data_IF_247105030316
#
_entry.id   IF_247105030316
#
_cell.length_a   1.000
_cell.length_b   1.000
_cell.length_c   1.000
_cell.angle_alpha   90.00
_cell.angle_beta   90.00
_cell.angle_gamma   90.00
#
_symmetry.space_group_name_H-M   'P 1'
#
loop_
_entity.id
_entity.type
_entity.pdbx_description
1 polymer ?
#
# COMPACT_ATOMS: atom_id res chain seq x y z
N UNK A 1 -34.60 -30.06 45.89
CA UNK A 1 -33.44 -29.39 45.52
C UNK A 1 -32.02 -30.29 45.43
N UNK A 2 -32.19 -29.97 43.98
CA UNK A 2 -30.67 -31.68 43.16
C UNK A 2 -29.19 -30.61 43.32
N UNK A 3 -28.92 -31.40 44.35
CA UNK A 3 -27.28 -30.96 44.69
C UNK A 3 -26.48 -31.29 43.58
N UNK A 4 -25.79 -30.05 42.94
CA UNK A 4 -24.45 -30.37 41.82
C UNK A 4 -23.30 -31.00 42.83
N UNK A 5 -23.16 -32.17 42.17
CA UNK A 5 -22.18 -32.86 42.70
C UNK A 5 -21.01 -32.64 41.79
N UNK A 6 -19.74 -31.97 42.19
CA UNK A 6 -18.99 -31.13 41.86
C UNK A 6 -17.92 -32.31 41.73
N UNK A 7 -17.81 -32.32 40.37
CA UNK A 7 -16.42 -33.20 39.90
C UNK A 7 -15.08 -33.09 40.40
N UNK A 8 -14.48 -33.76 41.41
CA UNK A 8 -13.12 -33.32 41.93
C UNK A 8 -11.96 -33.77 40.78
N UNK A 9 -12.06 -33.98 39.94
CA UNK A 9 -11.18 -34.11 38.34
C UNK A 9 -10.96 -32.84 37.65
N UNK A 10 -11.58 -31.86 38.05
CA UNK A 10 -11.14 -30.64 37.32
C UNK A 10 -10.06 -30.02 37.68
N UNK A 11 -8.93 -30.62 37.18
CA UNK A 11 -7.76 -29.43 37.62
C UNK A 11 -8.40 -28.20 36.85
N UNK A 12 -8.32 -26.94 37.40
CA UNK A 12 -8.09 -25.77 36.80
C UNK A 12 -6.63 -25.12 36.20
N UNK A 13 -6.80 -24.02 35.96
CA UNK A 13 -5.84 -22.96 35.66
C UNK A 13 -5.40 -22.39 36.30
N UNK A 14 -3.92 -22.60 37.00
CA UNK A 14 -3.52 -21.54 37.79
C UNK A 14 -3.64 -19.52 37.14
N UNK A 15 -4.05 -19.60 38.70
CA UNK A 15 -3.06 -17.93 38.12
C UNK A 15 -1.95 -17.46 37.86
N UNK A 16 -1.24 -18.28 38.36
CA UNK A 16 0.45 -17.66 38.17
C UNK A 16 0.65 -18.22 37.08
N UNK A 17 0.08 -19.77 35.84
CA UNK A 17 -0.14 -19.77 34.63
C UNK A 17 -0.62 -18.53 34.02
N UNK A 18 -1.76 -18.16 33.91
CA UNK A 18 -1.85 -16.99 33.30
C UNK A 18 -1.07 -15.96 33.46
N UNK A 19 -0.85 -15.45 34.75
CA UNK A 19 0.31 -14.23 35.04
C UNK A 19 1.51 -14.38 34.12
N UNK A 20 2.17 -15.37 34.13
CA UNK A 20 3.58 -16.11 33.18
C UNK A 20 2.83 -15.89 31.56
N UNK A 21 1.88 -16.24 30.84
CA UNK A 21 1.24 -16.21 29.58
C UNK A 21 1.17 -15.26 29.11
N UNK A 22 0.41 -13.99 30.20
CA UNK A 22 0.73 -12.68 29.68
C UNK A 22 1.71 -11.97 29.64
N UNK A 23 2.47 -12.31 30.17
CA UNK A 23 3.74 -11.50 30.43
C UNK A 23 4.37 -11.43 29.31
N UNK A 24 5.06 -13.15 28.43
CA UNK A 24 4.88 -13.54 27.41
C UNK A 24 4.53 -12.81 26.15
N UNK A 25 2.82 -12.70 26.02
CA UNK A 25 2.16 -12.39 25.18
C UNK A 25 2.54 -10.83 24.71
N UNK A 26 2.92 -9.97 25.97
CA UNK A 26 2.94 -8.66 26.03
C UNK A 26 4.80 -8.05 25.28
N UNK A 27 5.35 -9.57 25.84
CA UNK A 27 6.90 -8.70 24.91
C UNK A 27 6.67 -9.55 23.52
N UNK A 28 6.31 -10.28 23.05
CA UNK A 28 6.22 -10.84 21.50
C UNK A 28 5.23 -9.48 21.04
N UNK A 29 4.37 -9.29 21.33
CA UNK A 29 3.58 -7.96 20.74
C UNK A 29 4.18 -7.21 20.49
N UNK A 30 5.09 -6.39 21.45
CA UNK A 30 6.31 -5.08 21.71
C UNK A 30 6.67 -4.93 20.25
N UNK A 31 7.15 -6.23 19.98
CA UNK A 31 7.74 -6.57 18.50
C UNK A 31 7.60 -6.81 17.13
N UNK A 32 6.38 -8.10 17.72
CA UNK A 32 5.69 -7.97 16.29
C UNK A 32 4.61 -7.72 15.74
N UNK A 33 3.73 -6.36 16.81
CA UNK A 33 3.09 -5.26 16.02
C UNK A 33 3.32 -4.69 15.15
N UNK A 34 4.60 -3.57 15.39
CA UNK A 34 4.79 -2.36 14.33
C UNK A 34 5.82 -3.25 13.21
N UNK A 35 6.37 -4.56 13.69
CA UNK A 35 7.30 -4.95 12.15
C UNK A 35 6.13 -5.22 11.70
N UNK A 36 5.07 -5.95 11.54
CA UNK A 36 3.64 -6.88 11.06
C UNK A 36 2.66 -5.13 10.71
N UNK A 37 2.69 -4.32 11.08
CA UNK A 37 2.87 -2.25 10.89
C UNK A 37 3.40 -2.39 9.42
N UNK A 38 4.84 -2.25 9.78
CA UNK A 38 5.59 -1.94 8.30
C UNK A 38 5.96 -2.72 7.31
N UNK A 39 5.54 -4.19 7.37
CA UNK A 39 5.71 -5.32 6.36
C UNK A 39 4.71 -5.04 6.09
N UNK A 40 3.10 -4.76 6.09
CA UNK A 40 2.13 -4.60 5.61
C UNK A 40 2.23 -2.94 4.80
N UNK A 41 2.33 -2.06 5.49
CA UNK A 41 2.74 -0.92 4.56
C UNK A 41 3.12 -1.23 3.37
N UNK A 42 4.66 -1.70 3.41
CA UNK A 42 5.38 -1.76 2.29
C UNK A 42 4.87 -2.97 1.34
N UNK A 43 4.10 -3.55 1.46
CA UNK A 43 3.31 -4.55 0.94
C UNK A 43 2.20 -4.08 0.08
N UNK A 44 1.46 -2.63 0.37
CA UNK A 44 1.40 -1.79 0.13
C UNK A 44 1.59 -1.06 -1.62
N UNK A 45 2.85 -0.56 -1.03
CA UNK A 45 3.97 0.34 -1.61
C UNK A 45 4.36 -0.65 -3.02
N UNK A 46 4.45 -2.41 -3.12
CA UNK A 46 4.59 -2.66 -4.11
C UNK A 46 3.20 -3.00 -5.06
N UNK A 47 2.01 -2.90 -4.23
CA UNK A 47 0.64 -3.39 -4.41
C UNK A 47 0.26 -2.04 -6.06
N UNK A 48 0.70 -0.75 -5.49
CA UNK A 48 0.64 0.27 -5.84
C UNK A 48 1.13 0.40 -6.77
N UNK A 49 2.95 0.38 -6.92
CA UNK A 49 3.49 0.16 -8.41
C UNK A 49 2.77 -0.81 -9.66
N UNK A 50 2.79 -1.92 -9.21
CA UNK A 50 2.03 -3.06 -9.65
C UNK A 50 0.67 -2.22 -10.47
N UNK A 51 0.03 -1.69 -9.83
CA UNK A 51 -1.18 -0.77 -10.02
C UNK A 51 -0.61 0.67 -11.04
N UNK A 52 0.60 1.26 -10.94
CA UNK A 52 0.75 2.53 -12.14
C UNK A 52 1.37 1.93 -13.25
N UNK A 53 2.59 0.66 -13.09
CA UNK A 53 3.06 -0.02 -13.75
C UNK A 53 2.27 -0.66 -15.37
N UNK A 54 1.19 -1.07 -15.06
CA UNK A 54 0.36 -1.58 -15.74
C UNK A 54 0.06 -0.34 -16.75
N UNK A 55 0.54 0.76 -16.83
CA UNK A 55 -0.25 1.94 -17.28
C UNK A 55 0.81 3.12 -17.98
N UNK A 56 1.89 2.75 -17.04
CA UNK A 56 2.71 3.84 -16.99
C UNK A 56 3.55 3.54 -18.87
N UNK A 57 3.94 2.22 -19.35
CA UNK A 57 4.32 1.86 -20.53
C UNK A 57 3.61 2.26 -21.44
N UNK A 58 2.28 2.33 -21.69
CA UNK A 58 1.54 2.62 -22.69
C UNK A 58 1.30 4.61 -22.48
N UNK A 59 1.20 5.32 -21.54
CA UNK A 59 1.35 6.51 -21.31
C UNK A 59 2.55 6.92 -21.47
N UNK A 60 3.67 6.41 -21.41
CA UNK A 60 4.71 6.95 -22.22
C UNK A 60 5.20 6.91 -23.81
N UNK A 61 4.05 5.99 -24.22
CA UNK A 61 4.53 5.38 -25.62
C UNK A 61 3.53 6.69 -26.30
N UNK A 62 2.59 7.14 -25.56
CA UNK A 62 1.58 8.25 -25.56
C UNK A 62 2.69 9.69 -26.22
N UNK A 63 3.34 9.66 -24.82
CA UNK A 63 4.08 10.96 -25.21
C UNK A 63 5.52 10.61 -25.60
N UNK A 64 5.62 9.58 -26.33
CA UNK A 64 6.72 9.59 -27.31
C UNK A 64 6.22 10.52 -28.81
N UNK A 65 5.30 9.39 -28.69
CA UNK A 65 4.67 8.92 -30.63
C UNK A 65 3.53 9.28 -30.92
N UNK A 66 2.26 9.53 -30.11
CA UNK A 66 1.21 10.01 -29.87
C UNK A 66 0.32 8.44 -30.32
N UNK A 67 1.26 7.58 -29.96
CA UNK A 67 0.25 5.97 -30.28
C UNK A 67 -0.03 5.59 -29.22
N UNK A 68 -1.19 5.07 -28.76
CA UNK A 68 -1.79 4.65 -28.13
C UNK A 68 -2.74 5.64 -26.82
N UNK A 69 -2.84 7.19 -27.08
CA UNK A 69 -3.23 7.88 -26.18
C UNK A 69 -4.45 8.03 -25.75
N UNK A 70 -5.38 7.51 -26.84
CA UNK A 70 -6.65 7.36 -27.06
C UNK A 70 -7.37 5.74 -25.55
N UNK A 71 -6.27 5.21 -25.70
CA UNK A 71 -6.54 3.99 -24.90
C UNK A 71 -6.39 3.94 -23.51
N UNK A 72 -5.13 4.56 -23.19
CA UNK A 72 -4.43 5.51 -21.76
C UNK A 72 -5.89 6.17 -21.49
N UNK A 73 -6.05 7.23 -22.31
CA UNK A 73 -6.86 8.03 -22.02
C UNK A 73 -8.48 7.73 -21.35
N UNK A 74 -8.88 6.65 -21.82
CA UNK A 74 -9.97 5.74 -22.15
C UNK A 74 -9.94 4.58 -20.49
N UNK A 75 -8.62 4.11 -20.36
CA UNK A 75 -8.94 3.01 -19.27
C UNK A 75 -8.56 4.06 -18.09
N UNK A 76 -8.15 4.91 -17.89
CA UNK A 76 -7.86 5.57 -16.88
C UNK A 76 -8.28 6.90 -16.56
N UNK A 77 -9.04 7.12 -15.28
CA UNK A 77 -10.13 8.10 -15.37
C UNK A 77 -8.80 9.29 -14.69
N UNK A 78 -9.60 10.38 -14.75
CA UNK A 78 -9.01 11.36 -14.78
C UNK A 78 -9.30 11.75 -13.05
N UNK A 79 -8.30 12.28 -12.13
CA UNK A 79 -8.73 12.11 -10.77
C UNK A 79 -7.20 12.84 -10.21
N UNK A 80 -7.24 13.00 -8.55
CA UNK A 80 -6.05 13.75 -8.25
C UNK A 80 -5.40 12.19 -7.52
N UNK A 81 -4.38 12.58 -6.68
CA UNK A 81 -3.41 11.36 -6.08
C UNK A 81 -4.45 10.80 -4.64
N UNK A 82 -5.21 11.58 -4.24
CA UNK A 82 -5.94 11.22 -3.04
C UNK A 82 -7.15 10.06 -3.31
N UNK A 83 -7.81 9.97 -4.71
CA UNK A 83 -8.57 9.19 -5.30
C UNK A 83 -7.86 7.82 -5.58
N UNK A 84 -9.10 6.86 -4.59
CA UNK A 84 -8.73 5.67 -4.52
C UNK A 84 -8.37 4.81 -6.06
N UNK A 85 -7.81 3.81 -6.54
CA UNK A 85 -7.51 3.21 -7.48
C UNK A 85 -6.28 4.10 -8.90
N UNK A 86 -6.56 3.49 -9.90
CA UNK A 86 -5.52 4.03 -10.93
C UNK A 86 -6.02 5.39 -11.43
N UNK A 87 -5.85 6.75 -11.63
CA UNK A 87 -5.89 8.00 -12.01
C UNK A 87 -4.96 8.76 -13.04
N UNK A 88 -5.05 9.28 -13.30
CA UNK A 88 -4.56 10.41 -14.23
C UNK A 88 -4.59 11.60 -13.92
N UNK A 89 -3.75 12.33 -14.02
CA UNK A 89 -3.61 14.44 -13.93
C UNK A 89 -4.61 15.09 -14.93
N UNK A 90 -4.36 14.51 -15.85
CA UNK A 90 -4.92 15.47 -17.49
C UNK A 90 -4.97 13.96 -18.18
N UNK A 91 -5.43 14.05 -19.60
CA UNK A 91 -5.82 13.60 -20.70
C UNK A 91 -3.48 13.56 -21.01
N UNK A 92 -3.20 12.30 -21.59
CA UNK A 92 -2.01 12.42 -22.06
C UNK A 92 -2.32 12.51 -23.74
N UNK A 93 -1.14 13.18 -23.91
CA UNK A 93 -0.66 13.53 -25.40
C UNK A 93 0.40 14.14 -25.79
N UNK A 94 1.03 13.29 -27.61
CA UNK A 94 2.35 13.49 -27.69
C UNK A 94 2.96 14.69 -27.59
N UNK A 95 4.09 14.62 -27.12
CA UNK A 95 4.84 16.39 -26.11
C UNK A 95 4.46 16.60 -25.30
N UNK A 96 3.87 15.97 -24.35
CA UNK A 96 3.10 16.88 -23.16
C UNK A 96 3.34 15.81 -22.00
N UNK A 97 4.15 16.49 -21.18
CA UNK A 97 4.45 15.80 -19.52
C UNK A 97 3.14 15.30 -18.89
N UNK A 98 2.78 13.97 -18.49
CA UNK A 98 1.64 13.89 -17.39
C UNK A 98 2.22 13.41 -16.49
N UNK A 99 1.14 12.99 -15.24
CA UNK A 99 0.90 12.04 -14.17
C UNK A 99 0.13 10.78 -14.15
N UNK A 100 0.58 9.97 -13.83
CA UNK A 100 -0.20 8.56 -13.01
C UNK A 100 -0.67 8.42 -11.74
N UNK A 101 -1.08 7.93 -11.29
CA UNK A 101 -1.65 7.75 -9.50
C UNK A 101 -2.20 6.53 -9.09
N UNK A 102 -1.35 5.43 -8.58
CA UNK A 102 -2.52 4.45 -7.67
C UNK A 102 -1.98 4.74 -6.49
N UNK A 103 -3.17 4.92 -6.06
CA UNK A 103 -3.56 4.82 -4.39
C UNK A 103 -4.58 3.69 -3.86
N UNK A 104 -4.07 2.98 -3.27
CA UNK A 104 -4.25 1.80 -2.56
C UNK A 104 -4.79 2.08 -1.45
N UNK A 105 -5.59 3.22 -0.93
CA UNK A 105 -6.02 4.19 0.59
C UNK A 105 -4.87 3.77 1.53
N UNK A 106 -3.44 2.77 1.20
CA UNK A 106 -2.34 3.28 2.29
C UNK A 106 -1.24 4.11 2.00
N UNK A 107 -1.02 3.62 0.36
CA UNK A 107 0.07 4.05 -0.45
C UNK A 107 0.06 4.44 -1.58
N UNK A 108 0.16 5.55 -2.21
CA UNK A 108 0.45 6.53 -3.60
C UNK A 108 1.45 6.28 -4.36
N UNK A 109 1.45 5.73 -5.13
CA UNK A 109 2.62 5.84 -5.81
C UNK A 109 1.70 6.53 -7.17
N UNK A 110 3.33 7.73 -7.67
CA UNK A 110 2.85 8.46 -8.70
C UNK A 110 3.67 7.88 -10.33
N UNK A 111 3.72 7.97 -11.69
CA UNK A 111 4.53 8.00 -12.04
C UNK A 111 4.83 9.11 -13.22
N UNK A 112 5.55 9.63 -13.07
CA UNK A 112 5.68 11.31 -14.03
C UNK A 112 6.07 10.84 -14.91
N UNK A 113 5.85 11.39 -15.98
CA UNK A 113 5.76 10.81 -17.73
C UNK A 113 6.37 12.22 -18.04
N UNK A 114 7.78 12.63 -18.25
CA UNK A 114 8.27 13.85 -19.05
C UNK A 114 7.31 13.89 -20.28
N UNK A 115 7.96 15.03 -20.81
CA UNK A 115 7.37 15.70 -22.47
C UNK A 115 8.59 14.62 -23.50
N UNK A 116 9.09 13.98 -23.54
CA UNK A 116 9.97 13.29 -23.65
C UNK A 116 10.05 12.15 -23.35
N UNK A 117 8.94 11.29 -22.68
CA UNK A 117 8.54 10.25 -22.33
C UNK A 117 9.40 9.67 -20.70
N UNK A 118 10.59 10.16 -20.63
CA UNK A 118 11.19 10.08 -19.55
C UNK A 118 10.19 9.45 -18.35
N UNK A 119 10.59 8.36 -17.69
CA UNK A 119 9.09 8.09 -16.46
C UNK A 119 9.97 8.23 -15.19
N UNK A 120 9.60 8.77 -14.61
CA UNK A 120 10.05 8.74 -12.98
C UNK A 120 9.13 8.52 -11.58
N UNK A 121 9.41 7.55 -11.19
CA UNK A 121 8.35 6.91 -9.94
C UNK A 121 8.47 7.67 -8.63
N UNK A 122 7.62 7.90 -8.05
CA UNK A 122 7.38 8.44 -6.39
C UNK A 122 6.58 7.74 -5.41
N UNK A 123 6.45 7.86 -4.55
CA UNK A 123 5.99 6.72 -3.45
C UNK A 123 5.61 7.37 -2.20
N UNK A 124 4.36 8.08 -1.87
CA UNK A 124 3.82 8.51 -0.26
C UNK A 124 2.87 7.66 0.20
N UNK A 125 2.77 8.16 1.62
CA UNK A 125 1.59 7.08 2.81
C UNK A 125 0.40 8.18 2.39
N UNK A 126 -0.52 8.35 2.47
CA UNK A 126 -1.21 8.24 2.82
C UNK A 126 -1.46 8.75 4.57
N UNK A 127 -0.54 8.25 4.93
CA UNK A 127 -0.20 8.90 6.44
C UNK A 127 0.60 10.03 6.94
N UNK A 128 0.34 11.04 8.08
CA UNK A 128 1.25 11.57 7.85
C UNK A 128 2.47 11.93 8.49
N UNK A 129 2.69 9.76 8.65
CA UNK A 129 3.87 9.41 9.30
C UNK A 129 5.12 9.31 8.24
N UNK A 130 6.47 10.28 8.50
CA UNK A 130 7.42 9.86 7.83
C UNK A 130 7.90 8.72 7.07
N UNK A 131 7.80 7.43 8.57
CA UNK A 131 7.79 6.28 8.50
C UNK A 131 6.96 5.55 7.43
N UNK A 132 6.17 5.87 7.35
CA UNK A 132 5.01 5.18 6.01
C UNK A 132 5.37 5.10 5.17
N UNK A 133 5.86 6.45 4.87
CA UNK A 133 6.24 7.03 3.44
C UNK A 133 7.43 6.70 2.75
N UNK A 134 8.61 6.17 3.59
CA UNK A 134 9.76 5.64 3.72
C UNK A 134 9.37 3.96 3.09
N UNK A 135 8.41 3.40 4.25
CA UNK A 135 7.79 1.98 3.75
C UNK A 135 7.73 1.66 2.45
N UNK A 136 6.48 2.97 2.31
CA UNK A 136 5.53 2.67 0.77
C UNK A 136 6.97 2.63 -0.59
N UNK A 137 7.94 3.46 0.22
CA UNK A 137 8.85 3.67 -1.00
C UNK A 137 9.67 2.57 -1.55
N UNK A 138 10.00 2.03 -0.58
CA UNK A 138 10.82 0.46 -0.09
C UNK A 138 10.03 -0.28 -0.50
N UNK A 139 9.18 -0.71 -0.17
CA UNK A 139 7.88 -1.68 -1.10
C UNK A 139 7.36 -1.29 -2.65
N UNK A 140 7.88 -0.47 -2.68
CA UNK A 140 7.52 0.29 -4.60
C UNK A 140 9.23 -0.27 -5.10
N UNK A 141 9.89 -0.55 -4.54
CA UNK A 141 11.39 -0.40 -5.16
C UNK A 141 11.73 1.03 -5.22
N UNK A 142 11.44 2.09 -5.03
CA UNK A 142 12.01 2.82 -5.26
C UNK A 142 12.99 3.78 -4.36
N UNK A 143 14.28 4.05 -4.39
CA UNK A 143 15.49 4.45 -3.79
C UNK A 143 15.24 5.61 -3.62
#
# INVERSE_FOLDING_TARGET
MKGIKLNKRAQGFTLIELMIVVAIIGILAAIALPAYKDYVTTSHGGAAMKGVASYASQAVTCVQSGAGCEAVNTNVTTGVKTTEGITKKADFAEGTAGELYFNDGKCTVTAAIDAKGANTYSAVSNSADATDTKLCKEGAGIK
#
